data_IF_254764690819
#
_entry.id   IF_254764690819
#
_cell.length_a   1.000
_cell.length_b   1.000
_cell.length_c   1.000
_cell.angle_alpha   90.00
_cell.angle_beta   90.00
_cell.angle_gamma   90.00
#
_symmetry.space_group_name_H-M   'P 1'
#
loop_
_entity.id
_entity.type
_entity.pdbx_description
1 polymer ?
#
# COMPACT_ATOMS: atom_id res chain seq x y z
N UNK A 1 21.08 13.78 -44.83
CA UNK A 1 21.01 14.83 -43.85
C UNK A 1 19.42 14.21 -43.33
N UNK A 2 19.28 13.35 -42.34
CA UNK A 2 18.16 12.32 -41.71
C UNK A 2 17.50 13.12 -40.76
N UNK A 3 16.42 13.89 -40.64
CA UNK A 3 16.23 14.01 -39.75
C UNK A 3 15.71 13.34 -38.46
N UNK A 4 16.14 12.87 -37.85
CA UNK A 4 16.11 12.06 -36.01
C UNK A 4 14.62 12.77 -36.07
N UNK A 5 13.56 11.90 -36.29
CA UNK A 5 11.95 12.09 -35.88
C UNK A 5 12.25 11.71 -34.01
N UNK A 6 12.30 13.08 -33.41
CA UNK A 6 12.31 13.00 -31.72
C UNK A 6 11.26 12.89 -31.12
N UNK A 7 10.93 11.81 -30.63
CA UNK A 7 9.68 11.39 -30.09
C UNK A 7 9.18 12.01 -28.91
N UNK A 8 8.09 12.61 -28.71
CA UNK A 8 8.05 13.38 -27.97
C UNK A 8 8.41 12.23 -26.41
N UNK A 9 9.22 12.82 -25.97
CA UNK A 9 9.29 12.57 -24.47
C UNK A 9 8.52 12.92 -23.41
N UNK A 10 7.51 11.81 -23.54
CA UNK A 10 6.25 11.97 -22.11
C UNK A 10 6.70 11.96 -21.03
N UNK A 11 7.64 12.70 -20.21
CA UNK A 11 8.00 12.51 -19.24
C UNK A 11 6.54 12.30 -18.47
N UNK A 12 6.34 11.32 -17.83
CA UNK A 12 4.94 11.27 -16.74
C UNK A 12 5.52 11.76 -15.73
N UNK A 13 5.40 12.92 -14.97
CA UNK A 13 5.07 13.95 -13.72
C UNK A 13 4.89 13.33 -12.86
N UNK A 14 4.69 11.66 -12.45
CA UNK A 14 5.08 11.37 -11.15
C UNK A 14 6.27 11.68 -10.40
N UNK A 15 5.88 13.09 -9.55
CA UNK A 15 6.22 13.43 -8.33
C UNK A 15 6.98 12.66 -7.46
N UNK A 16 7.96 12.98 -6.89
CA UNK A 16 8.25 12.40 -5.73
C UNK A 16 7.13 11.96 -4.71
N UNK A 17 6.54 13.21 -4.27
CA UNK A 17 5.13 13.11 -3.98
C UNK A 17 3.96 12.11 -4.27
N UNK A 18 4.05 11.81 -5.71
CA UNK A 18 2.89 11.06 -5.97
C UNK A 18 3.42 9.41 -5.72
N UNK A 19 5.17 9.41 -5.48
CA UNK A 19 5.15 7.63 -5.43
C UNK A 19 4.91 7.71 -3.78
N UNK A 20 5.28 8.18 -3.32
CA UNK A 20 5.10 8.83 -1.40
C UNK A 20 3.53 8.07 -0.98
N UNK A 21 2.39 8.82 -1.71
CA UNK A 21 1.42 8.41 -1.51
C UNK A 21 0.88 7.04 -2.15
N UNK A 22 1.32 6.34 -2.87
CA UNK A 22 1.25 5.62 -3.69
C UNK A 22 1.80 4.25 -2.78
N UNK A 23 3.00 4.38 -2.13
CA UNK A 23 3.31 3.68 -1.45
C UNK A 23 2.65 3.31 -0.25
N UNK A 24 2.25 4.71 0.66
CA UNK A 24 1.29 4.94 1.78
C UNK A 24 -0.27 3.88 1.12
N UNK A 25 -0.69 4.08 0.14
CA UNK A 25 -1.79 3.39 -0.20
C UNK A 25 -1.72 2.16 -0.51
N UNK A 26 -0.47 1.80 -1.11
CA UNK A 26 -0.24 0.19 -1.11
C UNK A 26 -0.26 -0.51 0.32
N UNK A 27 1.17 0.42 1.24
CA UNK A 27 0.84 -0.04 2.63
C UNK A 27 -0.50 -0.30 3.28
N UNK A 28 -1.64 0.59 2.92
CA UNK A 28 -2.99 0.51 3.11
C UNK A 28 -3.53 -0.43 3.22
N UNK A 29 -3.57 -1.20 1.35
CA UNK A 29 -4.03 -2.14 0.75
C UNK A 29 -3.44 -3.50 1.14
N UNK A 30 -2.30 -3.27 1.54
CA UNK A 30 -1.25 -4.25 1.93
C UNK A 30 -1.59 -4.56 3.24
N UNK A 31 -1.79 -3.96 4.16
CA UNK A 31 -2.44 -4.54 5.46
C UNK A 31 -4.28 -4.86 5.49
N UNK A 32 -4.78 -3.92 5.04
CA UNK A 32 -6.13 -3.77 5.27
C UNK A 32 -6.66 -5.56 4.50
N UNK A 33 -6.24 -5.94 3.44
CA UNK A 33 -6.41 -7.30 2.56
C UNK A 33 -6.13 -8.42 3.16
N UNK A 34 -4.87 -8.28 4.25
CA UNK A 34 -4.96 -9.94 4.67
C UNK A 34 -5.40 -9.51 6.32
N UNK A 35 -5.51 -8.24 6.82
CA UNK A 35 -6.40 -8.41 7.82
C UNK A 35 -7.95 -8.79 7.47
N UNK A 36 -8.43 -8.39 6.65
CA UNK A 36 -9.90 -8.64 6.49
C UNK A 36 -10.07 -10.24 6.07
N UNK A 37 -8.65 -10.90 5.59
CA UNK A 37 -9.32 -12.20 5.32
C UNK A 37 -9.04 -13.29 6.77
N UNK A 38 -8.38 -12.42 7.45
CA UNK A 38 -8.11 -13.13 9.16
C UNK A 38 -9.15 -12.77 9.98
N UNK A 39 -10.00 -11.57 9.45
CA UNK A 39 -11.25 -11.21 10.36
C UNK A 39 -12.00 -12.25 9.87
N UNK A 40 -12.06 -12.46 8.14
CA UNK A 40 -13.36 -13.50 7.83
C UNK A 40 -12.81 -14.60 8.30
N UNK A 41 -12.09 -15.15 8.02
CA UNK A 41 -11.58 -16.88 8.78
C UNK A 41 -11.88 -16.72 9.95
N UNK A 42 -11.24 -15.79 11.27
CA UNK A 42 -12.10 -15.87 12.88
C UNK A 42 -13.74 -16.07 12.94
N UNK A 43 -13.85 -15.12 12.37
CA UNK A 43 -15.75 -14.79 11.88
C UNK A 43 -16.40 -16.10 11.38
N UNK A 44 -15.72 -17.21 10.58
CA UNK A 44 -16.01 -18.72 10.56
C UNK A 44 -16.33 -19.28 11.69
N UNK A 45 -15.51 -19.11 12.61
CA UNK A 45 -15.47 -20.05 13.96
C UNK A 45 -16.66 -18.93 14.94
N UNK A 46 -16.15 -18.15 15.28
CA UNK A 46 -16.49 -17.35 16.52
C UNK A 46 -17.84 -16.79 15.78
N UNK A 47 -18.64 -16.47 14.84
CA UNK A 47 -19.68 -15.69 14.62
C UNK A 47 -19.75 -14.24 14.41
N UNK A 48 -19.84 -13.07 14.49
CA UNK A 48 -20.37 -11.88 14.06
C UNK A 48 -19.14 -11.22 13.16
N UNK A 49 -19.31 -11.77 12.51
CA UNK A 49 -18.52 -11.36 11.61
C UNK A 49 -18.09 -10.48 11.07
N UNK A 50 -18.86 -8.96 11.09
CA UNK A 50 -18.93 -7.58 11.07
C UNK A 50 -18.19 -7.24 12.26
N UNK A 51 -17.96 -7.45 13.58
CA UNK A 51 -17.07 -7.42 14.41
C UNK A 51 -15.56 -7.73 14.15
N UNK A 52 -15.91 -9.13 14.04
CA UNK A 52 -14.16 -9.31 13.47
C UNK A 52 -13.32 -9.12 12.58
N UNK A 53 -14.24 -8.64 11.11
CA UNK A 53 -13.53 -8.28 10.26
C UNK A 53 -12.58 -6.60 10.28
N UNK A 54 -13.91 -5.91 11.25
CA UNK A 54 -13.59 -4.28 11.11
C UNK A 54 -12.18 -4.54 12.30
N UNK A 55 -12.35 -5.31 13.38
CA UNK A 55 -11.17 -5.11 14.52
C UNK A 55 -9.86 -5.50 13.84
N UNK A 56 -10.11 -6.58 13.12
CA UNK A 56 -8.62 -7.36 12.76
C UNK A 56 -8.29 -6.84 10.87
N UNK A 57 -8.93 -5.87 10.64
CA UNK A 57 -8.81 -5.17 9.09
C UNK A 57 -8.26 -3.95 9.67
N UNK A 58 -8.76 -3.19 10.70
CA UNK A 58 -8.34 -1.97 11.80
C UNK A 58 -6.95 -2.43 11.65
N UNK A 59 -6.48 -3.52 12.77
CA UNK A 59 -5.32 -3.88 13.39
C UNK A 59 -4.28 -4.34 11.80
N UNK A 60 -4.83 -4.39 10.75
CA UNK A 60 -4.13 -5.07 9.29
C UNK A 60 -3.63 -3.91 9.18
N UNK A 61 -4.71 -2.37 8.93
CA UNK A 61 -4.25 -1.00 8.59
C UNK A 61 -2.98 -0.71 8.85
N UNK A 62 -3.62 -0.55 10.80
CA UNK A 62 -2.68 0.24 11.19
C UNK A 62 -0.98 -0.40 10.84
N UNK A 63 -1.54 -1.97 10.90
CA UNK A 63 0.31 -3.00 10.91
C UNK A 63 0.88 -2.45 9.47
N UNK A 64 0.07 -2.70 8.21
CA UNK A 64 0.88 -2.34 7.12
C UNK A 64 1.10 -1.00 6.82
N UNK A 65 0.35 0.02 7.42
CA UNK A 65 1.26 1.07 7.33
C UNK A 65 2.36 1.91 8.31
N UNK A 66 2.24 1.09 9.11
CA UNK A 66 3.99 0.96 9.71
C UNK A 66 4.70 0.18 9.47
N UNK A 67 4.63 -0.80 8.86
CA UNK A 67 5.44 -1.14 7.61
C UNK A 67 6.13 -0.98 6.93
N UNK A 68 5.09 -0.46 6.22
CA UNK A 68 5.18 0.78 4.96
C UNK A 68 5.74 1.81 5.29
N UNK A 69 6.12 2.43 5.86
CA UNK A 69 6.63 4.00 6.52
C UNK A 69 8.38 3.36 7.07
N UNK A 70 8.10 2.40 8.06
CA UNK A 70 9.35 1.72 7.88
C UNK A 70 10.44 1.17 7.16
N UNK A 71 9.56 0.55 6.06
CA UNK A 71 10.44 0.41 4.58
C UNK A 71 10.95 1.27 4.12
N UNK A 72 9.88 2.27 3.87
CA UNK A 72 9.98 3.71 2.87
C UNK A 72 11.31 4.47 3.60
N UNK A 73 11.32 4.75 5.02
CA UNK A 73 12.51 4.94 5.98
C UNK A 73 13.74 4.41 5.44
N UNK A 74 13.85 2.77 5.84
CA UNK A 74 14.96 2.17 5.33
C UNK A 74 15.48 2.33 3.74
N UNK A 75 14.84 2.47 3.11
CA UNK A 75 15.00 2.77 1.45
C UNK A 75 15.66 4.02 1.36
N UNK A 76 15.08 5.32 2.13
CA UNK A 76 15.78 6.30 1.92
C UNK A 76 16.96 6.72 3.05
N UNK A 77 17.51 6.25 3.94
CA UNK A 77 18.44 6.18 5.07
C UNK A 77 19.57 5.61 4.09
N UNK A 78 19.32 4.59 2.98
CA UNK A 78 20.52 3.92 2.32
C UNK A 78 20.84 4.40 0.94
N UNK A 79 20.37 5.45 0.84
CA UNK A 79 20.98 6.59 -0.20
C UNK A 79 21.24 7.73 0.29
#
# INVERSE_FOLDING_TARGET
>A
MSQKFESPHFENPVSSSDREFTYMAVGMVAGAVPGIIAGLLIALFVGHAAMWVSVTGGIGIVLGLIISRVMFKKKTTQK
#
